data_IF_386845054893
#
_entry.id   IF_386845054893
#
_cell.length_a   1.000
_cell.length_b   1.000
_cell.length_c   1.000
_cell.angle_alpha   90.00
_cell.angle_beta   90.00
_cell.angle_gamma   90.00
#
_symmetry.space_group_name_H-M   'P 1'
#
loop_
_entity.id
_entity.type
_entity.pdbx_description
1 polymer ?
#
# COMPACT_ATOMS: atom_id res chain seq x y z
N UNK A 1 -13.15 -19.39 1.85
CA UNK A 1 -12.23 -19.63 2.84
C UNK A 1 -10.87 -20.39 2.31
N UNK A 2 -9.71 -19.93 2.64
CA UNK A 2 -8.59 -20.39 2.45
C UNK A 2 -8.44 -21.05 4.09
N UNK A 3 -7.96 -22.62 3.46
CA UNK A 3 -7.72 -23.47 4.95
C UNK A 3 -6.50 -23.77 4.52
N UNK A 4 -6.16 -25.08 5.51
CA UNK A 4 -4.80 -25.59 5.61
C UNK A 4 -5.13 -26.64 4.12
N UNK A 5 -4.14 -27.29 3.79
CA UNK A 5 -4.49 -28.45 2.61
C UNK A 5 -3.80 -27.44 1.83
N UNK A 6 -3.99 -28.81 0.22
CA UNK A 6 -3.75 -28.04 -1.05
C UNK A 6 -5.02 -27.26 -1.39
N UNK A 7 -4.69 -25.71 -1.85
CA UNK A 7 -5.54 -24.64 -1.95
C UNK A 7 -5.29 -24.07 -3.15
N UNK A 8 -5.68 -23.17 -3.56
CA UNK A 8 -5.12 -21.83 -5.02
C UNK A 8 -6.04 -20.43 -4.52
N UNK A 9 -5.14 -20.10 -5.14
CA UNK A 9 -5.49 -18.85 -5.61
C UNK A 9 -5.13 -18.16 -7.00
N UNK A 10 -6.36 -17.59 -7.53
CA UNK A 10 -5.83 -17.45 -9.22
C UNK A 10 -6.72 -15.89 -9.82
N UNK A 11 -5.86 -15.23 -10.03
CA UNK A 11 -6.59 -14.16 -11.49
C UNK A 11 -7.17 -14.54 -12.45
N UNK A 12 -8.42 -14.15 -12.71
CA UNK A 12 -8.98 -14.15 -13.77
C UNK A 12 -9.70 -12.35 -14.32
N UNK A 13 -9.67 -12.59 -15.78
CA UNK A 13 -10.00 -11.17 -16.52
C UNK A 13 -11.50 -11.95 -16.98
N UNK A 14 -12.47 -11.17 -16.24
CA UNK A 14 -14.11 -11.02 -16.28
C UNK A 14 -14.89 -10.06 -15.39
N UNK A 15 -16.16 -10.39 -15.68
CA UNK A 15 -16.90 -9.28 -14.44
C UNK A 15 -16.99 -10.19 -13.45
N UNK A 16 -17.32 -9.65 -12.64
CA UNK A 16 -17.35 -10.39 -11.14
C UNK A 16 -18.66 -11.21 -10.85
N UNK A 17 -19.73 -10.90 -11.57
CA UNK A 17 -21.08 -12.00 -12.05
C UNK A 17 -21.06 -13.35 -12.64
N UNK A 18 -19.48 -13.41 -13.75
CA UNK A 18 -18.93 -14.53 -14.13
C UNK A 18 -18.52 -15.81 -13.17
N UNK A 19 -18.40 -15.47 -11.80
CA UNK A 19 -17.85 -16.09 -10.90
C UNK A 19 -18.59 -16.04 -9.54
N UNK A 20 -19.96 -16.11 -9.65
CA UNK A 20 -20.67 -16.89 -8.49
C UNK A 20 -20.00 -17.81 -7.38
N UNK A 21 -20.34 -17.91 -6.27
CA UNK A 21 -19.45 -18.66 -5.27
C UNK A 21 -20.20 -20.17 -5.94
N UNK A 22 -18.81 -21.02 -5.80
CA UNK A 22 -18.80 -22.37 -6.51
C UNK A 22 -18.71 -22.53 -7.90
N UNK A 23 -18.25 -21.35 -8.66
CA UNK A 23 -17.81 -21.86 -9.95
C UNK A 23 -16.60 -22.19 -10.29
N UNK A 24 -16.96 -23.24 -10.53
CA UNK A 24 -15.46 -24.31 -11.00
C UNK A 24 -14.23 -23.51 -12.06
N UNK A 25 -12.64 -23.93 -11.40
CA UNK A 25 -11.96 -23.63 -11.85
C UNK A 25 -11.66 -23.91 -13.59
N UNK A 26 -11.07 -23.36 -14.12
CA UNK A 26 -10.71 -23.70 -15.57
C UNK A 26 -9.48 -22.44 -16.36
N UNK A 27 -8.67 -22.73 -16.79
CA UNK A 27 -8.10 -21.59 -17.86
C UNK A 27 -8.54 -20.34 -18.19
N UNK A 28 -10.18 -21.18 -18.34
CA UNK A 28 -10.54 -20.10 -19.58
C UNK A 28 -10.56 -18.25 -18.54
N UNK A 29 -9.74 -17.47 -19.79
CA UNK A 29 -9.82 -16.20 -18.74
C UNK A 29 -8.81 -16.26 -17.86
N UNK A 30 -8.04 -16.98 -18.00
CA UNK A 30 -6.68 -17.43 -16.49
C UNK A 30 -6.09 -16.29 -16.41
N UNK A 31 -5.68 -15.71 -16.15
CA UNK A 31 -4.16 -14.46 -16.07
C UNK A 31 -3.25 -15.10 -16.10
N UNK A 32 -3.51 -15.44 -14.19
CA UNK A 32 -2.37 -16.36 -13.33
C UNK A 32 -2.99 -17.21 -12.20
N UNK A 33 -2.61 -18.04 -11.77
CA UNK A 33 -2.67 -19.13 -10.41
C UNK A 33 -1.57 -19.40 -9.74
N UNK A 34 -1.89 -19.70 -8.27
CA UNK A 34 -0.74 -20.52 -7.56
C UNK A 34 -1.50 -21.53 -6.66
N UNK A 35 -1.14 -22.77 -7.16
CA UNK A 35 -1.79 -23.64 -6.31
C UNK A 35 -0.54 -23.90 -4.80
N UNK A 36 -1.51 -24.06 -3.62
CA UNK A 36 -0.36 -23.93 -2.54
C UNK A 36 -0.58 -25.47 -1.71
N UNK A 37 -0.10 -25.16 -0.37
CA UNK A 37 0.08 -26.39 0.35
C UNK A 37 0.60 -26.26 1.58
N UNK A 38 0.48 -27.33 2.51
CA UNK A 38 1.03 -27.25 4.31
C UNK A 38 1.58 -28.54 4.25
N UNK A 39 2.55 -28.76 2.83
CA UNK A 39 3.92 -29.92 2.84
C UNK A 39 2.43 -31.06 2.48
N UNK A 40 1.07 -31.14 1.96
CA UNK A 40 0.82 -31.85 1.67
C UNK A 40 1.18 -32.53 -0.19
N UNK A 41 0.19 -33.88 0.02
CA UNK A 41 0.66 -34.73 -1.54
C UNK A 41 0.13 -33.72 -2.35
N UNK A 42 0.68 -33.62 -4.13
CA UNK A 42 -0.09 -32.69 -4.61
C UNK A 42 -1.64 -33.17 -5.62
N UNK A 43 -1.74 -31.90 -5.09
CA UNK A 43 -3.82 -31.90 -5.97
C UNK A 43 -3.84 -31.86 -6.91
N UNK A 44 -3.07 -33.09 -7.99
CA UNK A 44 -3.14 -32.85 -9.22
C UNK A 44 -4.54 -32.60 -10.18
N UNK A 45 -5.71 -32.83 -9.50
CA UNK A 45 -6.71 -32.22 -10.34
C UNK A 45 -6.83 -30.93 -10.60
N UNK A 46 -6.56 -30.12 -9.13
CA UNK A 46 -6.57 -28.97 -8.97
C UNK A 46 -5.91 -28.09 -10.04
N UNK A 47 -4.35 -28.63 -9.94
CA UNK A 47 -3.28 -28.31 -10.67
C UNK A 47 -3.51 -28.22 -12.28
N UNK A 48 -3.97 -29.49 -12.53
CA UNK A 48 -4.85 -29.56 -14.14
C UNK A 48 -6.39 -28.88 -14.52
N UNK A 49 -6.48 -28.13 -13.31
CA UNK A 49 -8.07 -26.99 -13.40
C UNK A 49 -7.19 -25.57 -14.41
N UNK A 50 -6.15 -25.57 -13.14
CA UNK A 50 -5.51 -23.94 -13.38
C UNK A 50 -4.27 -24.24 -14.34
N UNK A 51 -4.11 -25.04 -15.08
CA UNK A 51 -2.86 -25.52 -15.81
C UNK A 51 -1.62 -24.98 -15.52
N UNK A 52 -1.21 -25.38 -13.91
CA UNK A 52 -0.28 -24.93 -12.94
C UNK A 52 0.80 -26.31 -13.01
N UNK A 53 1.72 -26.51 -13.22
CA UNK A 53 2.79 -27.33 -13.28
C UNK A 53 3.08 -27.55 -11.53
N UNK A 54 3.36 -27.30 -10.51
CA UNK A 54 3.92 -27.16 -9.15
C UNK A 54 2.52 -26.73 -8.29
N UNK A 55 2.77 -27.73 -7.10
CA UNK A 55 1.85 -27.04 -5.98
C UNK A 55 2.81 -26.65 -5.12
N UNK A 56 3.30 -25.28 -4.43
CA UNK A 56 3.94 -24.38 -3.23
C UNK A 56 3.75 -25.08 -2.41
N UNK A 57 4.21 -25.96 -1.71
CA UNK A 57 4.49 -26.11 0.11
C UNK A 57 5.18 -24.71 0.69
N UNK A 58 3.75 -24.09 1.58
CA UNK A 58 4.13 -22.98 2.75
C UNK A 58 4.93 -24.16 4.30
N UNK A 59 5.12 -25.42 3.56
CA UNK A 59 5.89 -25.79 5.03
C UNK A 59 5.09 -26.53 6.15
N UNK A 60 5.58 -27.69 6.96
CA UNK A 60 3.93 -27.95 8.19
C UNK A 60 4.39 -27.35 9.14
N UNK A 61 3.04 -28.02 10.31
CA UNK A 61 2.79 -27.15 11.13
C UNK A 61 2.41 -25.82 11.85
N UNK A 62 0.99 -25.54 10.86
CA UNK A 62 0.87 -24.12 10.80
C UNK A 62 1.53 -23.03 11.76
N UNK A 63 2.88 -23.06 10.44
CA UNK A 63 4.09 -22.23 10.43
C UNK A 63 3.49 -20.28 9.72
N UNK A 64 3.92 -19.83 10.02
CA UNK A 64 3.74 -18.27 9.60
C UNK A 64 4.84 -17.48 8.14
N UNK A 65 4.78 -18.71 7.20
CA UNK A 65 5.66 -18.37 6.11
C UNK A 65 4.69 -17.15 5.33
N UNK A 66 5.25 -16.85 4.11
CA UNK A 66 4.74 -16.79 2.94
C UNK A 66 5.53 -17.35 1.76
N UNK A 67 4.68 -17.18 1.21
CA UNK A 67 5.40 -18.15 -0.36
C UNK A 67 5.36 -16.93 -1.29
N UNK A 68 6.80 -16.59 -1.13
CA UNK A 68 7.26 -15.50 -2.43
C UNK A 68 7.65 -15.94 -2.96
N UNK A 69 7.19 -14.89 -4.63
CA UNK A 69 7.87 -14.74 -5.44
C UNK A 69 8.94 -14.18 -6.16
N UNK A 70 10.18 -14.53 -6.76
CA UNK A 70 11.03 -14.03 -7.09
C UNK A 70 11.06 -14.57 -8.65
N UNK A 71 11.65 -13.26 -9.85
CA UNK A 71 12.00 -13.38 -10.79
C UNK A 71 13.49 -12.94 -11.08
N UNK A 72 14.13 -13.49 -11.99
CA UNK A 72 15.86 -14.14 -11.89
C UNK A 72 16.04 -12.93 -13.14
N UNK A 73 15.13 -11.76 -13.67
CA UNK A 73 15.01 -10.87 -14.49
C UNK A 73 15.33 -11.33 -16.20
N UNK A 74 15.59 -12.83 -15.90
CA UNK A 74 15.22 -13.82 -17.22
C UNK A 74 13.71 -13.94 -17.41
N UNK A 75 13.14 -13.91 -16.39
CA UNK A 75 11.33 -13.81 -16.75
C UNK A 75 11.38 -15.37 -16.21
N UNK A 76 11.87 -15.79 -15.56
CA UNK A 76 11.71 -17.31 -14.86
C UNK A 76 11.63 -17.22 -13.29
N UNK A 77 10.46 -17.60 -13.14
CA UNK A 77 9.78 -17.33 -11.86
C UNK A 77 9.79 -18.98 -11.19
N UNK A 78 10.06 -18.33 -9.97
CA UNK A 78 9.97 -19.41 -8.70
C UNK A 78 9.59 -18.86 -7.79
N UNK A 79 9.54 -20.04 -6.69
CA UNK A 79 8.80 -19.41 -5.21
C UNK A 79 9.26 -19.98 -4.46
N UNK A 80 9.38 -19.21 -3.18
CA UNK A 80 9.72 -19.66 -1.72
C UNK A 80 9.39 -19.54 -0.62
N UNK A 81 9.08 -20.20 0.10
CA UNK A 81 8.12 -20.19 1.65
C UNK A 81 9.58 -19.54 2.71
N UNK A 82 9.25 -18.51 3.06
CA UNK A 82 10.64 -17.62 3.85
C UNK A 82 9.36 -16.98 4.74
N UNK A 83 10.41 -16.09 6.02
CA UNK A 83 9.46 -15.32 6.82
C UNK A 83 8.78 -13.92 6.05
N UNK A 84 7.36 -13.55 6.19
CA UNK A 84 7.16 -12.55 5.43
C UNK A 84 7.73 -11.60 5.17
N UNK A 85 7.78 -10.78 4.17
CA UNK A 85 8.38 -9.85 3.85
C UNK A 85 7.78 -8.23 3.60
N UNK A 86 6.45 -7.58 4.33
CA UNK A 86 6.17 -6.79 4.29
C UNK A 86 6.24 -5.15 4.32
N UNK A 87 6.12 -4.78 2.90
CA UNK A 87 6.62 -3.53 2.72
C UNK A 87 8.24 -3.40 2.10
N UNK A 88 8.55 -4.69 1.94
CA UNK A 88 9.99 -5.04 1.39
C UNK A 88 9.72 -5.93 -0.35
N UNK A 89 10.61 -5.60 -0.57
CA UNK A 89 10.77 -6.69 -1.98
C UNK A 89 10.92 -8.08 -1.46
N UNK A 90 10.79 -9.22 -2.31
CA UNK A 90 10.40 -10.57 -2.10
C UNK A 90 11.78 -11.21 -2.27
N UNK A 91 12.40 -10.59 -3.40
CA UNK A 91 13.49 -11.00 -4.63
C UNK A 91 14.54 -10.03 -4.29
N UNK A 92 14.22 -8.77 -3.98
CA UNK A 92 15.03 -7.35 -4.45
C UNK A 92 14.68 -7.15 -5.74
N UNK A 93 14.17 -7.98 -6.72
CA UNK A 93 14.45 -7.28 -8.14
C UNK A 93 13.13 -6.41 -8.32
N UNK A 94 12.15 -5.93 -7.56
CA UNK A 94 11.11 -4.66 -7.80
C UNK A 94 11.29 -3.88 -7.63
N UNK A 95 10.32 -2.72 -7.51
CA UNK A 95 10.53 -1.33 -7.25
C UNK A 95 10.30 -1.15 -5.68
N UNK A 96 11.39 -0.41 -5.22
CA UNK A 96 11.76 -0.45 -3.76
C UNK A 96 10.93 0.87 -3.72
N UNK A 97 9.48 0.69 -2.62
CA UNK A 97 8.63 1.63 -2.74
C UNK A 97 9.47 2.30 -1.09
N UNK A 98 8.83 3.67 -0.87
CA UNK A 98 8.97 4.44 -0.10
C UNK A 98 7.84 4.72 0.87
N UNK A 99 7.47 4.20 2.31
CA UNK A 99 6.45 5.12 2.76
C UNK A 99 6.44 6.40 2.79
N UNK A 100 5.17 7.38 2.36
CA UNK A 100 4.98 8.70 3.40
C UNK A 100 4.00 8.35 4.64
N UNK A 101 4.70 9.50 5.60
CA UNK A 101 3.61 9.63 6.69
C UNK A 101 3.33 10.83 7.02
N UNK A 102 2.24 11.08 7.01
CA UNK A 102 1.88 12.87 7.61
C UNK A 102 0.98 12.36 8.93
N UNK A 103 1.61 13.63 9.76
CA UNK A 103 1.81 13.86 11.37
C UNK A 103 1.52 14.96 11.71
N UNK A 104 0.38 15.09 12.93
CA UNK A 104 0.05 16.44 13.42
C UNK A 104 0.16 16.81 14.60
N UNK A 105 0.44 17.01 15.57
CA UNK A 105 0.73 16.90 16.96
C UNK A 105 -0.59 16.30 17.98
N UNK A 106 -1.80 17.43 17.55
CA UNK A 106 -3.21 17.43 17.56
C UNK A 106 -4.13 17.47 16.76
N UNK A 107 -5.38 16.74 17.08
CA UNK A 107 -6.41 16.25 16.11
C UNK A 107 -7.17 17.83 16.56
N UNK A 108 -7.61 18.66 17.04
CA UNK A 108 -8.36 19.95 17.36
C UNK A 108 -7.21 21.07 17.95
N UNK A 109 -7.78 21.89 17.15
CA UNK A 109 -7.21 23.32 17.60
C UNK A 109 -7.70 24.67 17.52
N UNK A 110 -7.63 25.80 18.44
CA UNK A 110 -8.15 27.06 18.66
C UNK A 110 -8.03 27.77 17.60
N UNK A 111 -8.94 28.78 16.98
CA UNK A 111 -8.34 29.62 15.97
C UNK A 111 -7.24 30.91 16.61
N UNK A 112 -6.50 31.12 15.79
CA UNK A 112 -5.35 31.63 16.00
C UNK A 112 -4.03 30.46 16.65
N UNK A 113 -4.46 29.19 16.37
CA UNK A 113 -3.39 28.29 16.67
C UNK A 113 -2.12 28.42 15.99
N UNK A 114 -1.05 27.91 16.24
CA UNK A 114 0.22 27.47 14.88
C UNK A 114 0.14 26.26 15.00
N UNK A 115 0.32 25.39 14.03
CA UNK A 115 1.02 23.74 14.17
C UNK A 115 1.84 23.82 13.35
N UNK A 116 2.99 22.75 13.48
CA UNK A 116 3.31 21.88 12.56
C UNK A 116 3.15 20.18 11.68
N UNK A 117 2.66 20.18 10.25
CA UNK A 117 2.45 18.99 10.14
C UNK A 117 3.76 18.57 9.56
N UNK A 118 4.29 17.65 9.96
CA UNK A 118 5.33 16.69 9.64
C UNK A 118 5.14 15.39 8.61
N UNK A 119 6.05 15.43 7.37
CA UNK A 119 5.78 14.94 6.40
C UNK A 119 7.34 14.11 6.72
N UNK A 120 7.25 12.41 7.21
CA UNK A 120 8.50 11.69 6.73
C UNK A 120 8.26 10.57 6.23
N UNK A 121 9.39 10.17 5.24
CA UNK A 121 9.67 9.17 4.48
C UNK A 121 10.09 7.56 5.49
N UNK A 122 10.19 6.35 5.06
CA UNK A 122 10.66 5.46 5.72
C UNK A 122 12.21 5.19 5.28
N UNK A 123 12.89 5.29 4.23
CA UNK A 123 13.96 5.80 4.06
C UNK A 123 14.91 7.36 3.29
N UNK A 124 15.56 7.47 3.31
CA UNK A 124 16.08 9.17 3.10
C UNK A 124 16.03 8.46 1.27
N UNK A 125 15.25 9.99 0.84
CA UNK A 125 15.26 10.14 -0.41
C UNK A 125 16.76 10.21 -1.22
N UNK A 126 16.50 9.84 -2.63
CA UNK A 126 17.85 9.95 -3.44
C UNK A 126 18.03 11.31 -4.29
N UNK A 127 17.15 12.02 -3.89
CA UNK A 127 16.63 13.38 -4.67
C UNK A 127 15.68 14.20 -3.89
N UNK A 128 15.70 15.51 -4.27
CA UNK A 128 14.75 16.52 -3.42
C UNK A 128 12.77 15.91 -3.72
N UNK A 129 12.26 15.66 -2.81
CA UNK A 129 11.18 15.28 -2.97
C UNK A 129 9.80 16.67 -2.56
N UNK A 130 9.74 16.95 -3.60
CA UNK A 130 8.59 17.97 -3.26
C UNK A 130 7.56 17.72 -3.51
N UNK A 131 6.87 17.87 -1.54
CA UNK A 131 5.18 17.46 -1.70
C UNK A 131 4.57 18.96 -1.79
N UNK A 132 3.63 18.55 -2.74
CA UNK A 132 2.29 20.22 -2.37
C UNK A 132 0.55 19.11 -1.95
N UNK A 133 0.71 19.38 -0.37
CA UNK A 133 -0.80 19.26 -0.33
C UNK A 133 -1.87 20.45 -0.30
N UNK A 134 -3.44 20.18 0.48
CA UNK A 134 -4.37 21.00 -0.17
C UNK A 134 -4.82 20.64 1.29
N UNK A 135 -5.44 21.72 2.15
CA UNK A 135 -5.97 21.76 3.73
C UNK A 135 -7.72 21.49 3.30
N UNK A 136 -8.01 22.24 2.61
CA UNK A 136 -9.50 22.67 1.86
C UNK A 136 -10.14 21.68 2.12
N UNK A 137 -11.04 21.82 3.25
CA UNK A 137 -13.02 20.64 3.56
C UNK A 137 -13.68 21.75 3.46
N UNK A 138 -14.58 21.74 2.79
CA UNK A 138 -16.28 22.02 3.34
C UNK A 138 -16.13 23.40 3.76
N UNK A 139 -16.76 24.32 5.14
CA UNK A 139 -16.08 25.28 5.01
C UNK A 139 -14.74 25.99 5.25
N UNK A 140 -13.89 25.04 5.58
CA UNK A 140 -12.06 25.44 5.47
C UNK A 140 -11.20 25.24 4.08
N UNK A 141 -11.03 26.86 4.38
CA UNK A 141 -10.53 27.03 2.69
C UNK A 141 -9.47 28.19 2.95
N UNK A 142 -8.66 28.64 2.31
CA UNK A 142 -7.76 29.58 2.07
C UNK A 142 -7.60 30.83 2.96
N UNK A 143 -9.01 31.12 3.12
CA UNK A 143 -9.34 32.15 4.41
C UNK A 143 -8.81 31.97 5.54
N UNK A 144 -8.92 30.06 5.90
CA UNK A 144 -8.89 30.40 7.35
C UNK A 144 -7.39 30.08 7.87
N UNK A 145 -6.55 29.83 7.05
CA UNK A 145 -5.69 29.79 7.38
C UNK A 145 -4.21 30.36 6.66
N UNK A 146 -2.98 30.55 7.11
CA UNK A 146 -1.55 30.91 6.46
C UNK A 146 -0.53 30.14 6.94
N UNK A 147 0.31 29.73 6.18
CA UNK A 147 1.52 28.94 5.63
C UNK A 147 1.75 28.62 4.18
N UNK A 148 3.05 27.97 4.33
CA UNK A 148 3.10 27.21 2.80
C UNK A 148 2.65 25.69 2.78
N UNK A 149 1.95 25.54 1.83
CA UNK A 149 1.53 24.27 1.05
C UNK A 149 2.17 23.13 0.30
N UNK A 150 3.37 23.62 0.67
CA UNK A 150 4.55 22.74 -0.23
C UNK A 150 5.43 22.79 1.02
N UNK A 151 6.10 21.81 0.58
CA UNK A 151 6.95 20.74 1.94
C UNK A 151 8.09 20.09 1.08
N UNK A 152 9.44 20.18 0.89
CA UNK A 152 10.52 19.59 0.36
C UNK A 152 11.54 18.91 1.68
N UNK A 153 11.30 17.40 1.28
CA UNK A 153 12.24 16.65 1.57
C UNK A 153 13.72 16.29 1.15
N UNK A 154 14.32 17.49 1.50
CA UNK A 154 15.65 17.45 0.70
C UNK A 154 16.32 15.67 0.45
N UNK A 155 17.14 15.83 -0.12
CA UNK A 155 18.21 14.47 -0.99
C UNK A 155 19.06 14.12 0.10
N UNK A 156 18.90 12.73 0.59
CA UNK A 156 19.68 12.39 1.86
C UNK A 156 19.06 12.50 2.88
N UNK A 157 17.63 13.35 2.90
CA UNK A 157 17.08 13.63 4.18
C UNK A 157 15.47 12.30 4.50
N UNK A 158 14.96 12.74 4.86
CA UNK A 158 13.76 11.38 5.37
C UNK A 158 12.44 11.92 5.87
N UNK A 159 12.54 13.27 6.56
CA UNK A 159 11.92 13.97 7.40
C UNK A 159 11.70 15.73 7.19
N UNK A 160 10.59 15.89 6.59
CA UNK A 160 10.72 17.78 6.85
C UNK A 160 9.03 18.11 7.12
N UNK A 161 8.93 19.73 7.38
CA UNK A 161 7.67 20.00 8.30
C UNK A 161 7.62 21.21 7.72
N UNK A 162 6.58 21.60 7.97
CA UNK A 162 5.79 22.90 7.35
C UNK A 162 4.70 23.55 8.74
N UNK A 163 4.95 25.07 9.05
CA UNK A 163 4.33 25.44 10.06
C UNK A 163 2.84 26.35 8.93
N UNK A 164 1.39 25.60 9.60
CA UNK A 164 0.35 26.53 9.14
C UNK A 164 0.09 27.12 10.72
N UNK A 165 -0.78 28.23 10.50
CA UNK A 165 -1.02 29.05 11.41
C UNK A 165 -3.14 29.01 11.02
N UNK A 166 -3.37 28.82 12.01
CA UNK A 166 -4.85 29.33 11.66
C UNK A 166 -5.65 30.76 12.13
N UNK A 167 -5.94 31.19 11.09
CA UNK A 167 -6.46 32.60 11.08
C UNK A 167 -7.94 32.68 12.38
N UNK A 168 -7.71 33.93 13.07
CA UNK A 168 -8.34 34.22 14.10
C UNK A 168 -9.48 35.39 13.50
N UNK A 169 -10.66 35.28 12.84
CA UNK A 169 -11.31 35.98 12.45
C UNK A 169 -12.44 36.65 12.93
N UNK A 170 -13.62 37.40 12.28
CA UNK A 170 -14.49 38.05 13.19
C UNK A 170 -15.80 37.35 12.78
N UNK A 171 -15.92 36.03 11.65
CA UNK A 171 -16.81 34.95 11.13
C UNK A 171 -17.16 34.24 11.86
N UNK A 172 -17.94 33.60 12.51
CA UNK A 172 -18.41 32.78 13.19
C UNK A 172 -19.16 32.11 12.28
N UNK A 173 -18.32 30.81 11.53
CA UNK A 173 -18.48 29.54 10.65
C UNK A 173 -18.61 28.35 11.50
N UNK A 174 -18.55 28.33 12.96
CA UNK A 174 -19.25 27.03 13.28
C UNK A 174 -18.01 26.56 13.86
N UNK A 175 -17.77 25.04 14.14
CA UNK A 175 -16.58 24.00 13.93
C UNK A 175 -16.28 23.58 12.71
N UNK A 176 -15.11 23.76 11.89
CA UNK A 176 -14.37 23.59 10.83
C UNK A 176 -13.47 22.44 11.16
N UNK A 177 -13.16 21.53 10.12
CA UNK A 177 -13.03 20.20 9.82
C UNK A 177 -11.48 20.25 8.46
N UNK A 178 -10.67 20.44 8.85
CA UNK A 178 -9.48 20.61 7.47
C UNK A 178 -8.97 19.62 7.51
N UNK A 179 -8.83 18.86 6.49
CA UNK A 179 -8.23 17.92 5.67
C UNK A 179 -6.84 17.63 5.13
N UNK A 180 -5.72 17.21 5.30
CA UNK A 180 -4.43 17.29 4.71
C UNK A 180 -4.37 16.15 3.42
N UNK A 181 -5.05 16.80 2.41
CA UNK A 181 -4.98 15.88 1.15
C UNK A 181 -3.43 16.39 0.40
N UNK A 182 -3.17 14.81 -0.27
CA UNK A 182 -1.69 14.87 -1.20
C UNK A 182 -2.51 14.19 -2.33
N UNK A 183 -2.44 15.64 -3.12
CA UNK A 183 -2.86 14.89 -4.42
C UNK A 183 -2.31 13.96 -5.52
N UNK A 184 -0.65 14.11 -5.51
CA UNK A 184 0.15 13.70 -6.48
C UNK A 184 1.09 13.11 -5.33
N UNK A 185 1.51 11.66 -5.28
CA UNK A 185 2.31 11.35 -4.71
C UNK A 185 3.14 10.71 -5.88
N UNK A 186 4.76 10.74 -6.13
CA UNK A 186 5.18 10.27 -7.21
C UNK A 186 5.37 8.74 -6.99
N UNK A 187 5.92 8.38 -8.05
CA UNK A 187 5.36 6.66 -8.36
C UNK A 187 6.42 5.97 -7.55
N UNK A 188 7.15 6.58 -6.75
CA UNK A 188 8.18 5.11 -5.83
C UNK A 188 7.54 5.31 -4.54
N UNK A 189 6.16 6.44 -4.33
CA UNK A 189 6.25 6.63 -3.08
C UNK A 189 4.70 6.47 -2.61
N UNK A 190 3.92 5.71 -1.56
CA UNK A 190 3.06 5.52 -1.10
C UNK A 190 2.65 6.53 0.05
N UNK A 191 1.29 6.90 0.43
CA UNK A 191 0.82 7.29 1.73
C UNK A 191 0.31 6.05 2.71
N UNK A 192 1.03 6.21 4.14
CA UNK A 192 0.53 5.24 4.70
C UNK A 192 -0.57 5.64 5.70
N UNK A 193 -1.73 5.45 5.79
CA UNK A 193 -2.52 5.61 6.40
C UNK A 193 -2.30 5.56 7.98
#
# INVERSE_FOLDING_TARGET
MIQNGADAVAIYQGNPTDFPEGTLATETNLIDALVYSTDDAEDTTLMALLGVTEQISEGPGNNTNSIQRFDDSAGNISYTATTPTPRALNDGSGVALNGILITVSQTQYNEGAIFDITFSTEQNVTSDLNLNFILNNGGFNTSDFTGNTSVTIPTNQNISATTITLIDDTADEGDEELKINLPTVPSRLFTVK
#
